data_IF_656658321383
#
_entry.id   IF_656658321383
#
_cell.length_a   1.000
_cell.length_b   1.000
_cell.length_c   1.000
_cell.angle_alpha   90.00
_cell.angle_beta   90.00
_cell.angle_gamma   90.00
#
_symmetry.space_group_name_H-M   'P 1'
#
loop_
_entity.id
_entity.type
_entity.pdbx_description
1 polymer ?
#
# COMPACT_ATOMS: atom_id res chain seq x y z
N UNK A 1 -6.26 62.77 -35.98
CA UNK A 1 -6.52 63.20 -34.36
C UNK A 1 -7.98 63.88 -34.39
N UNK A 2 -8.22 63.49 -33.51
CA UNK A 2 -8.40 62.72 -32.39
C UNK A 2 -10.18 62.05 -31.79
N UNK A 3 -10.39 60.56 -31.77
CA UNK A 3 -10.53 59.89 -31.01
C UNK A 3 -12.28 60.86 -29.94
N UNK A 4 -13.48 60.27 -30.38
CA UNK A 4 -14.21 58.89 -30.36
C UNK A 4 -14.27 58.54 -28.81
N UNK A 5 -15.68 59.01 -28.37
CA UNK A 5 -15.51 58.66 -26.57
C UNK A 5 -16.72 57.11 -26.97
N UNK A 6 -16.03 56.29 -26.07
CA UNK A 6 -16.35 54.92 -25.82
C UNK A 6 -17.39 54.78 -24.16
N UNK A 7 -18.79 54.58 -24.38
CA UNK A 7 -19.64 54.02 -22.97
C UNK A 7 -18.92 53.08 -22.72
N UNK A 8 -18.61 52.60 -21.73
CA UNK A 8 -18.03 51.28 -20.66
C UNK A 8 -19.85 50.97 -20.23
N UNK A 9 -19.91 50.01 -20.88
CA UNK A 9 -21.19 48.96 -20.04
C UNK A 9 -20.53 48.50 -18.94
N UNK A 10 -21.26 48.52 -17.97
CA UNK A 10 -20.67 47.27 -16.75
C UNK A 10 -20.66 45.75 -16.91
N UNK A 11 -19.42 45.16 -16.86
CA UNK A 11 -19.34 43.89 -16.60
C UNK A 11 -20.10 43.49 -15.60
N UNK A 12 -20.69 42.61 -15.57
CA UNK A 12 -21.18 41.69 -14.07
C UNK A 12 -20.58 40.58 -14.35
N UNK A 13 -20.00 40.21 -12.87
CA UNK A 13 -18.76 39.55 -12.57
C UNK A 13 -19.84 38.02 -12.11
N UNK A 14 -19.75 36.57 -13.36
CA UNK A 14 -20.28 35.91 -13.52
C UNK A 14 -19.31 34.90 -12.72
N UNK A 15 -20.29 34.30 -11.26
CA UNK A 15 -19.80 33.77 -10.32
C UNK A 15 -19.17 32.42 -11.04
N UNK A 16 -18.03 32.14 -10.64
CA UNK A 16 -17.45 31.06 -10.50
C UNK A 16 -18.62 29.62 -10.10
N UNK A 17 -19.11 29.19 -10.53
CA UNK A 17 -19.90 28.20 -10.37
C UNK A 17 -18.88 27.13 -9.92
N UNK A 18 -19.16 26.51 -8.50
CA UNK A 18 -18.03 25.58 -8.33
C UNK A 18 -18.20 24.71 -9.47
N UNK A 19 -17.30 23.77 -10.40
CA UNK A 19 -17.91 22.61 -10.56
C UNK A 19 -18.44 21.44 -10.45
N UNK A 20 -19.32 20.89 -10.42
CA UNK A 20 -20.24 19.75 -9.69
C UNK A 20 -18.57 18.68 -9.44
N UNK A 21 -18.30 18.41 -8.60
CA UNK A 21 -17.53 16.95 -8.59
C UNK A 21 -18.10 16.18 -9.44
N UNK A 22 -16.55 16.02 -9.76
CA UNK A 22 -16.89 14.58 -11.39
C UNK A 22 -16.90 13.49 -10.51
N UNK A 23 -16.90 11.93 -11.50
CA UNK A 23 -17.54 10.60 -10.58
C UNK A 23 -16.18 10.40 -9.75
N UNK A 24 -15.30 10.74 -10.26
CA UNK A 24 -13.50 9.98 -9.54
C UNK A 24 -13.48 11.08 -8.80
N UNK A 25 -13.96 11.91 -8.24
CA UNK A 25 -13.97 12.93 -7.28
C UNK A 25 -14.34 12.69 -6.08
N UNK A 26 -16.00 12.12 -6.28
CA UNK A 26 -16.41 11.48 -5.60
C UNK A 26 -16.06 10.05 -4.74
N UNK A 27 -15.93 8.90 -5.74
CA UNK A 27 -14.88 7.65 -4.94
C UNK A 27 -13.75 7.77 -4.42
N UNK A 28 -12.81 9.45 -4.67
CA UNK A 28 -11.86 9.37 -4.11
C UNK A 28 -12.27 9.91 -2.98
N UNK A 29 -13.35 10.60 -2.89
CA UNK A 29 -13.53 11.32 -1.17
C UNK A 29 -14.76 9.96 -0.20
N UNK A 30 -14.87 9.14 -0.99
CA UNK A 30 -15.14 7.86 0.47
C UNK A 30 -14.27 7.50 0.19
N UNK A 31 -12.97 6.77 -0.16
CA UNK A 31 -11.85 6.00 -0.28
C UNK A 31 -11.31 7.22 1.00
N UNK A 32 -10.69 8.40 0.78
CA UNK A 32 -10.34 8.71 2.03
C UNK A 32 -10.87 9.36 2.95
N UNK A 33 -12.44 8.88 3.15
CA UNK A 33 -13.34 9.42 4.07
C UNK A 33 -12.85 7.91 4.97
N UNK A 34 -13.22 6.69 4.29
CA UNK A 34 -12.92 5.53 4.94
C UNK A 34 -11.48 5.53 5.73
N UNK A 35 -10.44 5.67 5.03
CA UNK A 35 -9.32 5.48 5.56
C UNK A 35 -9.04 6.51 6.93
N UNK A 36 -9.42 7.66 6.59
CA UNK A 36 -9.22 8.51 7.97
C UNK A 36 -10.21 8.21 8.84
N UNK A 37 -10.80 7.21 8.77
CA UNK A 37 -12.07 6.77 9.99
C UNK A 37 -11.67 5.66 10.53
N UNK A 38 -10.67 4.58 9.60
CA UNK A 38 -9.90 3.71 10.09
C UNK A 38 -9.11 3.41 10.72
N UNK A 39 -8.48 4.85 10.73
CA UNK A 39 -7.41 5.46 11.94
C UNK A 39 -7.44 4.88 13.44
N UNK A 40 -8.72 5.79 13.82
CA UNK A 40 -9.73 5.44 14.78
C UNK A 40 -10.50 4.53 15.37
N UNK A 41 -11.15 3.63 14.28
CA UNK A 41 -12.03 2.67 14.43
C UNK A 41 -11.87 1.23 13.47
N UNK A 42 -12.20 0.48 13.96
CA UNK A 42 -12.68 -0.37 13.50
C UNK A 42 -13.39 -0.83 11.65
N UNK A 43 -13.71 -1.41 10.79
CA UNK A 43 -14.39 -1.64 9.48
C UNK A 43 -15.71 -1.48 10.55
N UNK A 44 -15.86 -2.71 11.35
CA UNK A 44 -17.14 -3.38 12.23
C UNK A 44 -17.94 -1.95 12.62
N UNK A 45 -17.03 -1.29 13.21
CA UNK A 45 -17.87 0.50 13.73
C UNK A 45 -17.87 1.58 12.40
N UNK A 46 -17.37 1.36 11.65
CA UNK A 46 -18.22 2.28 10.29
C UNK A 46 -19.32 1.92 10.00
N UNK A 47 -19.95 2.62 10.07
CA UNK A 47 -21.62 3.00 9.18
C UNK A 47 -20.96 3.03 7.47
N UNK A 48 -22.31 2.54 6.64
CA UNK A 48 -22.36 3.03 5.64
C UNK A 48 -22.41 4.84 5.21
N UNK A 49 -23.47 5.25 6.72
CA UNK A 49 -23.76 6.47 6.86
C UNK A 49 -22.61 7.53 7.05
N UNK A 50 -21.79 6.74 7.66
CA UNK A 50 -20.50 7.39 8.05
C UNK A 50 -19.70 7.99 6.94
N UNK A 51 -19.09 6.29 6.27
CA UNK A 51 -19.18 7.55 4.56
C UNK A 51 -19.73 8.25 3.94
N UNK A 52 -20.90 7.92 3.84
CA UNK A 52 -21.70 9.03 2.97
C UNK A 52 -21.35 10.34 3.47
N UNK A 53 -21.80 10.45 4.74
CA UNK A 53 -21.41 11.66 5.14
C UNK A 53 -20.11 12.25 5.38
N UNK A 54 -19.17 11.53 5.59
CA UNK A 54 -17.63 12.17 5.34
C UNK A 54 -17.19 12.43 4.03
N UNK A 55 -18.08 12.24 2.78
CA UNK A 55 -17.87 12.10 1.60
C UNK A 55 -18.57 13.62 0.77
N UNK A 56 -19.38 13.46 1.87
CA UNK A 56 -20.33 14.30 1.57
C UNK A 56 -21.46 14.10 0.33
N UNK A 57 -21.89 13.33 0.57
CA UNK A 57 -22.75 12.36 -0.20
C UNK A 57 -24.08 11.76 0.48
N UNK A 58 -25.12 11.82 -0.81
CA UNK A 58 -26.31 10.67 0.03
C UNK A 58 -25.97 9.54 0.89
N UNK A 59 -26.60 8.04 0.52
CA UNK A 59 -26.37 7.01 1.37
C UNK A 59 -26.53 6.06 -0.24
N UNK A 60 -28.05 6.30 -1.08
CA UNK A 60 -27.68 6.14 -2.40
C UNK A 60 -26.61 6.56 -2.89
N UNK A 61 -26.21 7.53 -3.45
CA UNK A 61 -24.89 7.94 -4.04
C UNK A 61 -23.87 6.49 -3.43
N UNK A 62 -23.55 6.69 -2.48
CA UNK A 62 -22.67 5.69 -1.80
C UNK A 62 -22.74 4.39 -2.73
N UNK A 63 -24.18 3.84 -2.68
CA UNK A 63 -23.93 2.70 -3.30
C UNK A 63 -23.96 2.68 -4.91
N UNK A 64 -23.96 3.33 -5.79
CA UNK A 64 -23.90 3.77 -6.64
C UNK A 64 -22.58 3.60 -6.98
N UNK A 65 -21.35 4.03 -6.25
CA UNK A 65 -19.87 3.72 -5.95
C UNK A 65 -19.28 2.61 -5.83
N UNK A 66 -19.95 2.16 -4.60
CA UNK A 66 -19.49 0.84 -3.68
C UNK A 66 -20.44 -0.10 -3.44
N UNK A 67 -20.64 -1.30 -3.62
CA UNK A 67 -21.93 -1.78 -3.34
C UNK A 67 -22.04 -2.46 -1.58
N UNK A 68 -20.52 -2.01 -0.84
CA UNK A 68 -20.18 -2.02 0.76
C UNK A 68 -19.05 -1.66 1.24
N UNK A 69 -19.16 -1.45 2.64
CA UNK A 69 -17.91 -1.06 3.04
C UNK A 69 -16.61 -1.30 2.71
N UNK A 70 -16.90 -3.12 2.69
CA UNK A 70 -15.83 -4.23 2.56
C UNK A 70 -15.24 -4.06 1.22
N UNK A 71 -15.98 -3.58 0.49
CA UNK A 71 -15.35 -3.08 -1.19
C UNK A 71 -15.11 -1.87 -1.15
N UNK A 72 -15.31 -1.28 -0.26
CA UNK A 72 -14.22 0.27 0.18
C UNK A 72 -13.08 -0.44 0.91
N UNK A 73 -13.38 -1.08 1.14
CA UNK A 73 -11.78 -1.47 1.83
C UNK A 73 -10.89 -2.42 1.28
N UNK A 74 -11.00 -3.39 0.10
CA UNK A 74 -10.61 -3.95 -0.75
C UNK A 74 -10.04 -2.94 -1.88
N UNK A 75 -10.68 -1.91 -2.44
CA UNK A 75 -9.90 -0.91 -3.02
C UNK A 75 -8.95 -0.66 -2.35
N UNK A 76 -8.90 0.02 -1.23
CA UNK A 76 -7.72 0.16 -0.62
C UNK A 76 -6.90 -0.39 -0.70
N UNK A 77 -6.80 -1.28 -0.18
CA UNK A 77 -5.98 -2.80 0.19
C UNK A 77 -5.45 -2.46 -1.80
N UNK A 78 -5.95 -2.58 -2.58
CA UNK A 78 -5.60 -2.65 -4.22
C UNK A 78 -4.99 -1.96 -3.82
N UNK A 79 -5.27 -0.32 -3.88
CA UNK A 79 -4.01 0.59 -4.55
C UNK A 79 -3.05 0.67 -3.28
N UNK A 80 -2.75 0.58 -2.21
CA UNK A 80 -1.79 -0.06 -1.06
C UNK A 80 -0.63 -0.74 -2.02
N UNK A 81 -0.96 -2.22 -2.30
CA UNK A 81 -0.60 -2.99 -2.80
C UNK A 81 0.15 -2.88 -4.09
N UNK A 82 -0.36 -2.14 -4.99
CA UNK A 82 0.14 -1.80 -6.15
C UNK A 82 1.20 -0.66 -6.11
N UNK A 83 1.19 0.36 -5.41
CA UNK A 83 1.69 1.46 -4.88
C UNK A 83 3.44 0.35 -4.47
N UNK A 84 3.15 -0.92 -3.19
CA UNK A 84 4.48 -0.99 -3.27
C UNK A 84 5.22 -1.97 -4.27
N UNK A 85 4.53 -2.79 -5.02
CA UNK A 85 4.67 -3.13 -6.49
C UNK A 85 5.21 -2.60 -7.44
N UNK A 86 4.74 -1.50 -7.52
CA UNK A 86 5.11 -0.18 -8.92
C UNK A 86 6.46 0.22 -8.15
N UNK A 87 6.52 0.18 -6.86
CA UNK A 87 7.79 0.96 -6.07
C UNK A 87 8.65 0.03 -6.22
N UNK A 88 8.69 -0.95 -6.02
CA UNK A 88 9.28 -2.31 -6.43
C UNK A 88 10.04 -2.62 -7.38
N UNK A 89 8.85 -2.53 -8.66
CA UNK A 89 9.57 -2.36 -10.05
C UNK A 89 10.55 -1.41 -10.41
N UNK A 90 9.97 -0.41 -10.22
CA UNK A 90 11.02 1.20 -10.49
C UNK A 90 12.50 0.87 -9.86
N UNK A 91 12.54 0.25 -8.20
CA UNK A 91 13.49 -0.33 -8.19
C UNK A 91 14.69 -0.74 -8.95
N UNK A 92 13.98 -2.24 -9.41
CA UNK A 92 14.50 -3.24 -10.39
C UNK A 92 15.07 -2.46 -11.57
N UNK A 93 14.12 -1.56 -12.35
CA UNK A 93 14.48 -1.12 -13.47
C UNK A 93 15.72 0.19 -13.36
N UNK A 94 15.97 0.34 -12.46
CA UNK A 94 16.55 1.68 -12.40
C UNK A 94 18.07 0.92 -11.53
N UNK A 95 18.62 -0.35 -10.78
CA UNK A 95 19.32 -0.76 -11.09
C UNK A 95 20.85 -0.39 -10.70
N UNK A 96 20.29 0.75 -9.78
CA UNK A 96 21.79 1.93 -9.09
C UNK A 96 21.88 1.49 -7.80
N UNK A 97 21.40 0.71 -6.78
CA UNK A 97 21.54 0.20 -5.30
C UNK A 97 22.89 -0.89 -5.24
N UNK A 98 23.58 -0.26 -4.78
CA UNK A 98 24.54 -0.68 -4.09
C UNK A 98 24.66 -2.27 -3.59
N UNK A 99 24.84 -3.15 -4.17
CA UNK A 99 24.53 -5.07 -3.90
C UNK A 99 24.42 -4.97 -2.63
N UNK A 100 24.89 -4.60 -1.58
CA UNK A 100 25.14 -4.64 -0.25
C UNK A 100 23.97 -3.88 0.48
N UNK A 101 22.87 -2.94 -0.09
CA UNK A 101 21.90 -2.32 0.15
C UNK A 101 20.74 -2.51 -0.35
N UNK A 102 21.10 -3.87 -1.17
CA UNK A 102 20.10 -3.86 -2.31
C UNK A 102 18.70 -4.98 -1.36
N UNK A 103 18.81 -5.81 -0.72
CA UNK A 103 17.73 -6.18 0.64
C UNK A 103 17.37 -5.03 1.63
N UNK A 104 18.09 -4.20 1.78
CA UNK A 104 17.49 -3.02 2.85
C UNK A 104 16.33 -2.25 1.97
N UNK A 105 16.83 -2.29 0.11
CA UNK A 105 16.38 -1.10 -0.12
C UNK A 105 14.80 -1.70 -0.99
N UNK A 106 14.99 -2.75 -0.77
CA UNK A 106 13.71 -3.66 -1.41
C UNK A 106 12.68 -3.65 -0.19
N UNK A 107 13.03 -4.13 1.63
CA UNK A 107 12.46 -4.47 2.17
C UNK A 107 11.98 -2.88 2.38
N UNK A 108 12.36 -1.84 2.12
CA UNK A 108 12.16 -0.77 2.96
C UNK A 108 11.13 -0.07 2.14
N UNK A 109 11.05 -0.24 1.02
CA UNK A 109 9.48 0.00 0.06
C UNK A 109 8.37 -0.98 0.61
N UNK A 110 8.24 -2.07 1.21
CA UNK A 110 7.18 -2.38 1.70
C UNK A 110 6.86 -1.69 3.21
N UNK A 111 8.47 -1.73 4.49
CA UNK A 111 8.39 -0.76 5.05
C UNK A 111 7.72 0.48 5.10
N UNK A 112 7.93 1.51 4.01
CA UNK A 112 7.58 3.16 4.23
C UNK A 112 6.08 2.76 3.40
N UNK A 113 5.62 2.27 2.06
CA UNK A 113 4.48 2.03 1.98
C UNK A 113 2.99 1.47 2.65
N UNK A 114 3.12 0.14 3.61
CA UNK A 114 2.51 -0.18 4.37
C UNK A 114 2.40 0.09 5.63
N UNK A 115 3.56 1.51 6.10
CA UNK A 115 4.09 2.01 7.05
C UNK A 115 3.31 3.83 6.76
N UNK A 116 3.04 4.05 5.43
CA UNK A 116 2.23 5.15 5.28
C UNK A 116 0.96 4.62 5.11
N UNK A 117 0.42 3.27 5.22
CA UNK A 117 -1.18 3.29 5.22
C UNK A 117 -1.49 2.51 6.63
N UNK A 118 -0.99 2.52 7.56
CA UNK A 118 -0.96 1.24 9.18
C UNK A 118 -2.59 0.96 9.35
N UNK A 119 -3.71 2.11 9.14
CA UNK A 119 -4.86 1.86 8.69
C UNK A 119 -5.86 1.15 8.35
N UNK A 120 -5.25 1.20 6.85
CA UNK A 120 -5.84 -0.02 5.76
C UNK A 120 -5.04 -0.91 6.23
N UNK A 121 -3.75 -1.12 6.35
CA UNK A 121 -3.10 -2.55 6.37
C UNK A 121 -3.83 -3.17 7.37
N UNK A 122 -4.02 -2.27 8.79
CA UNK A 122 -4.41 -3.48 10.15
C UNK A 122 -6.00 -3.66 9.73
N UNK A 123 -7.01 -3.32 9.21
CA UNK A 123 -8.16 -3.32 8.65
C UNK A 123 -8.43 -4.10 7.76
N UNK A 124 -7.25 -4.57 6.62
CA UNK A 124 -7.23 -5.54 5.68
C UNK A 124 -6.93 -6.95 6.25
N UNK A 125 -6.15 -6.61 7.07
CA UNK A 125 -5.78 -8.17 8.21
C UNK A 125 -6.12 -8.53 9.08
N UNK A 126 -7.50 -7.91 9.60
CA UNK A 126 -8.09 -8.15 10.31
C UNK A 126 -9.53 -8.66 9.66
N UNK A 127 -9.49 -8.22 8.53
CA UNK A 127 -10.81 -8.93 7.39
C UNK A 127 -10.24 -10.20 6.41
N UNK A 128 -9.55 -10.43 6.50
CA UNK A 128 -8.36 -11.46 5.90
C UNK A 128 -9.24 -12.88 5.84
N UNK A 129 -9.53 -13.16 7.25
CA UNK A 129 -10.46 -13.98 7.43
C UNK A 129 -11.52 -14.80 7.32
N UNK A 130 -12.37 -13.35 6.89
CA UNK A 130 -13.74 -13.32 6.71
C UNK A 130 -14.10 -13.11 5.39
N UNK A 131 -13.18 -12.42 4.01
CA UNK A 131 -13.10 -11.79 2.87
C UNK A 131 -12.08 -12.40 2.00
N UNK A 132 -12.88 -13.63 1.14
CA UNK A 132 -12.25 -14.46 0.54
C UNK A 132 -11.71 -13.23 -1.05
N UNK A 133 -12.29 -11.87 -1.13
CA UNK A 133 -11.60 -11.40 -2.24
C UNK A 133 -10.19 -10.65 -1.95
N UNK A 134 -10.45 -10.08 -0.15
CA UNK A 134 -9.07 -9.80 0.10
C UNK A 134 -7.68 -10.75 0.20
N UNK A 135 -8.14 -11.83 0.60
CA UNK A 135 -6.73 -12.97 1.10
C UNK A 135 -6.60 -13.44 -0.61
N UNK A 136 -7.61 -13.40 -1.48
CA UNK A 136 -7.42 -13.56 -3.09
C UNK A 136 -6.42 -12.65 -3.63
N UNK A 137 -6.51 -11.48 -3.33
CA UNK A 137 -5.74 -10.43 -3.28
C UNK A 137 -3.96 -10.29 -2.94
N UNK A 138 -4.42 -10.54 -2.15
CA UNK A 138 -2.99 -10.80 -0.77
C UNK A 138 -2.19 -11.40 -1.54
N UNK A 139 -2.92 -13.20 -1.64
CA UNK A 139 -2.56 -13.83 -2.21
C UNK A 139 -1.35 -13.62 -3.58
N UNK A 140 -2.35 -13.42 -4.14
CA UNK A 140 -1.87 -12.45 -5.82
C UNK A 140 -0.25 -12.02 -5.33
N UNK A 141 -0.28 -11.19 -4.59
CA UNK A 141 0.95 -9.89 -4.56
C UNK A 141 1.47 -10.48 -3.81
N UNK A 142 1.67 -11.69 -2.54
CA UNK A 142 2.49 -12.46 -2.08
C UNK A 142 3.24 -13.25 -3.00
N UNK A 143 2.59 -13.69 -3.62
CA UNK A 143 3.41 -15.03 -4.66
C UNK A 143 4.17 -13.93 -6.00
N UNK A 144 3.90 -12.77 -6.41
CA UNK A 144 4.65 -12.00 -7.25
C UNK A 144 5.82 -11.86 -6.38
N UNK A 145 5.79 -11.36 -5.39
CA UNK A 145 6.97 -10.90 -4.55
C UNK A 145 7.80 -11.94 -4.06
N UNK A 146 7.38 -12.87 -3.92
CA UNK A 146 7.98 -14.36 -3.55
C UNK A 146 8.96 -14.65 -4.79
N UNK A 147 8.09 -14.64 -5.78
CA UNK A 147 8.80 -14.98 -7.19
C UNK A 147 10.17 -14.25 -7.46
N UNK A 148 9.55 -12.48 -7.06
CA UNK A 148 10.86 -12.14 -7.49
C UNK A 148 12.04 -11.57 -6.53
N UNK A 149 11.73 -12.46 -5.15
CA UNK A 149 12.57 -12.73 -4.36
C UNK A 149 13.83 -13.85 -4.82
N UNK A 150 12.77 -14.65 -4.72
CA UNK A 150 13.48 -16.38 -5.55
C UNK A 150 14.35 -16.11 -7.01
N UNK A 151 13.86 -15.09 -7.13
CA UNK A 151 14.81 -14.59 -8.86
C UNK A 151 15.97 -13.61 -8.25
N UNK A 152 15.74 -13.11 -7.45
CA UNK A 152 17.02 -11.99 -6.71
C UNK A 152 17.91 -13.36 -6.27
N UNK A 153 17.69 -14.15 -5.29
CA UNK A 153 18.38 -15.32 -4.67
C UNK A 153 19.45 -16.18 -5.49
N UNK A 154 18.84 -16.69 -6.44
CA UNK A 154 19.13 -17.10 -8.13
C UNK A 154 20.26 -16.11 -8.29
N UNK A 155 20.09 -15.33 -8.93
CA UNK A 155 21.00 -14.45 -9.54
C UNK A 155 22.16 -14.06 -8.71
N UNK A 156 21.87 -14.32 -7.26
CA UNK A 156 23.25 -13.80 -6.30
C UNK A 156 23.69 -15.45 -6.27
N UNK A 157 23.13 -16.38 -6.23
CA UNK A 157 24.09 -18.06 -6.25
C UNK A 157 24.65 -17.95 -7.62
N UNK A 158 23.80 -17.28 -8.89
CA UNK A 158 24.39 -17.96 -10.14
C UNK A 158 25.96 -17.12 -10.93
N UNK A 159 25.84 -16.04 -9.78
CA UNK A 159 27.22 -15.10 -9.34
C UNK A 159 28.26 -15.42 -8.94
N UNK A 160 27.75 -16.10 -8.00
CA UNK A 160 28.53 -17.06 -6.93
C UNK A 160 29.18 -16.52 -5.55
N UNK A 161 27.80 -15.48 -5.76
CA UNK A 161 27.85 -14.91 -4.39
C UNK A 161 27.17 -15.06 -3.11
N UNK A 162 26.44 -16.04 -3.33
CA UNK A 162 25.34 -16.39 -2.26
C UNK A 162 26.06 -18.19 -2.52
N UNK A 163 25.89 -18.98 -1.47
CA UNK A 163 26.09 -20.27 -1.64
C UNK A 163 24.67 -21.12 -2.18
N UNK A 164 24.62 -21.90 -2.36
CA UNK A 164 23.60 -23.23 -2.40
C UNK A 164 22.76 -23.80 -1.43
N UNK A 165 22.21 -23.30 -1.05
CA UNK A 165 21.90 -23.90 0.54
C UNK A 165 20.28 -24.38 0.68
N UNK A 166 18.95 -23.78 0.62
CA UNK A 166 17.90 -24.04 0.35
C UNK A 166 17.26 -23.68 -0.93
N UNK A 167 16.05 -24.61 -1.33
CA UNK A 167 16.00 -24.21 -2.39
C UNK A 167 15.44 -22.26 -2.50
N UNK A 168 15.13 -21.75 -3.66
CA UNK A 168 15.67 -20.20 -3.07
C UNK A 168 13.80 -19.80 -3.25
N UNK A 169 12.98 -20.80 -3.43
CA UNK A 169 11.67 -20.69 -3.40
C UNK A 169 11.17 -20.69 -1.92
N UNK A 170 11.60 -21.27 -1.54
CA UNK A 170 10.85 -21.86 0.13
C UNK A 170 11.76 -20.95 0.82
N UNK A 171 12.94 -20.62 0.75
CA UNK A 171 13.60 -19.50 1.49
C UNK A 171 13.07 -17.90 1.29
N UNK A 172 12.76 -17.49 0.13
CA UNK A 172 12.05 -16.57 -0.08
C UNK A 172 10.90 -16.51 0.30
N UNK A 173 9.39 -17.86 0.23
CA UNK A 173 8.18 -17.61 1.20
C UNK A 173 8.55 -17.78 2.56
N UNK A 174 9.57 -17.59 2.93
CA UNK A 174 9.89 -17.73 4.55
C UNK A 174 10.21 -16.22 4.65
N UNK A 175 11.10 -16.00 3.86
CA UNK A 175 11.61 -14.29 4.80
C UNK A 175 10.38 -13.49 4.46
N UNK A 176 9.47 -13.49 3.25
CA UNK A 176 8.17 -12.76 3.08
C UNK A 176 7.44 -12.74 4.38
N UNK A 177 7.11 -14.09 4.67
CA UNK A 177 6.02 -13.79 5.29
C UNK A 177 6.55 -13.72 6.81
N UNK A 178 7.83 -13.65 7.29
CA UNK A 178 8.31 -13.52 7.80
C UNK A 178 8.32 -11.85 8.19
N UNK A 179 8.55 -10.96 6.76
CA UNK A 179 8.14 -9.65 6.65
C UNK A 179 7.08 -9.09 6.85
N UNK A 180 6.28 -9.62 6.30
CA UNK A 180 4.60 -9.38 6.44
C UNK A 180 4.01 -9.44 7.76
N UNK A 181 4.48 -10.86 8.68
CA UNK A 181 4.30 -10.73 10.21
C UNK A 181 4.97 -10.01 11.54
N UNK A 182 6.23 -9.46 10.64
CA UNK A 182 6.66 -8.18 11.25
C UNK A 182 6.35 -7.18 11.17
N UNK A 183 6.81 -7.09 10.42
CA UNK A 183 5.83 -5.08 9.90
C UNK A 183 4.75 -4.87 10.23
N UNK A 184 3.71 -6.15 10.33
CA UNK A 184 2.71 -5.55 10.50
C UNK A 184 2.20 -5.65 11.84
N UNK A 185 2.84 -6.46 12.98
CA UNK A 185 2.65 -6.76 14.44
C UNK A 185 3.71 -5.07 14.68
N UNK A 186 4.57 -4.87 13.93
CA UNK A 186 5.10 -3.38 14.52
C UNK A 186 4.28 -2.47 14.49
N UNK A 187 3.38 -2.42 12.99
CA UNK A 187 2.72 -1.06 12.76
C UNK A 187 1.63 -0.92 13.91
N UNK A 188 1.03 -2.36 14.52
CA UNK A 188 -0.16 -2.51 15.42
C UNK A 188 0.78 -2.54 16.66
N UNK A 189 1.65 -2.11 16.77
CA UNK A 189 2.33 -2.19 17.97
C UNK A 189 2.16 -3.38 19.10
N UNK A 190 1.27 -4.47 18.43
CA UNK A 190 1.40 -5.77 19.32
C UNK A 190 2.50 -6.26 20.35
N UNK A 191 1.69 -7.38 21.11
CA UNK A 191 2.74 -8.47 22.32
C UNK A 191 2.70 -9.22 21.95
N UNK A 192 3.85 -9.93 21.60
CA UNK A 192 4.97 -8.82 21.18
C UNK A 192 5.25 -8.68 19.42
N UNK A 193 6.08 -7.68 19.94
CA UNK A 193 6.45 -6.45 18.23
C UNK A 193 7.74 -6.41 18.51
N UNK A 194 8.29 -6.19 17.44
CA UNK A 194 9.55 -5.45 16.98
C UNK A 194 9.26 -3.95 17.20
N UNK A 195 10.57 -3.25 17.97
CA UNK A 195 9.93 -2.01 17.74
C UNK A 195 10.26 -1.49 16.37
N UNK A 196 9.40 -0.13 15.68
CA UNK A 196 8.82 -0.06 14.34
C UNK A 196 10.56 0.80 13.91
N UNK A 197 11.21 1.39 15.17
CA UNK A 197 12.37 2.15 14.58
C UNK A 197 13.39 1.46 14.38
N UNK A 198 13.45 0.02 14.57
CA UNK A 198 14.52 -1.27 14.80
C UNK A 198 13.89 -2.49 13.60
N UNK A 199 12.80 -2.31 12.89
CA UNK A 199 11.97 -3.57 12.70
C UNK A 199 12.72 -3.34 11.19
N UNK A 200 13.11 -2.87 10.62
CA UNK A 200 14.15 -2.85 9.28
C UNK A 200 15.30 -3.56 9.37
N UNK A 201 15.93 -3.23 10.04
CA UNK A 201 17.20 -3.66 10.57
C UNK A 201 17.21 -5.18 11.09
N UNK A 202 16.16 -5.48 11.68
CA UNK A 202 15.80 -7.00 12.12
C UNK A 202 15.87 -7.72 10.92
N UNK A 203 15.09 -7.28 10.25
CA UNK A 203 14.76 -8.05 9.00
C UNK A 203 15.93 -8.14 7.93
N UNK A 204 16.52 -7.04 7.54
CA UNK A 204 17.77 -6.88 6.91
C UNK A 204 18.43 -8.40 7.02
N UNK A 205 18.45 -8.42 8.59
CA UNK A 205 20.01 -9.09 9.13
C UNK A 205 19.49 -10.59 8.85
N UNK A 206 17.94 -11.04 9.09
CA UNK A 206 17.95 -12.37 8.72
C UNK A 206 17.84 -12.61 7.44
N UNK A 207 17.47 -11.88 6.63
CA UNK A 207 17.61 -11.58 5.13
C UNK A 207 18.98 -12.20 4.81
N UNK A 208 19.99 -11.60 5.05
CA UNK A 208 21.51 -11.76 4.40
C UNK A 208 21.79 -12.38 5.22
N UNK A 209 21.77 -12.89 6.16
CA UNK A 209 22.42 -14.00 7.28
C UNK A 209 21.98 -15.24 6.47
N UNK A 210 20.62 -15.23 6.11
CA UNK A 210 19.81 -16.45 5.78
C UNK A 210 20.51 -16.67 4.47
N UNK A 211 20.12 -15.88 3.22
CA UNK A 211 20.79 -15.97 2.53
C UNK A 211 22.38 -16.20 1.71
N UNK A 212 23.35 -15.66 2.70
CA UNK A 212 24.74 -15.89 2.43
C UNK A 212 25.31 -17.00 3.23
N UNK A 213 24.59 -17.21 4.14
CA UNK A 213 25.30 -18.26 5.18
C UNK A 213 25.68 -19.18 4.85
N UNK A 214 26.49 -20.39 5.28
CA UNK A 214 26.96 -21.15 4.44
C UNK A 214 26.62 -21.96 5.60
N UNK A 215 26.25 -23.80 4.68
CA UNK A 215 25.49 -24.65 6.18
C UNK A 215 26.48 -24.82 6.97
N UNK A 216 26.07 -25.50 8.07
CA UNK A 216 26.88 -26.01 8.90
C UNK A 216 26.74 -27.57 9.44
#
# INVERSE_FOLDING_TARGET
>A
MTSSTAARAGQTSRGRRSARPSGDDRELAILTTAERLLEDRSLTDISVDDLAKGAGISRPTFYFYFPSKEAVLLTLLDRVVNEADSALQALAENGEAERDDMWRTGINVFFQTFGSHKAVTRASMAARDTSAELRGLWSTFMQKWIAFSAAGIEAERNRGAAPATLPALELATALNLMNERTLFASFAGEQPSVPEAHVLDTLVHVWVSSIYGEEH
#
